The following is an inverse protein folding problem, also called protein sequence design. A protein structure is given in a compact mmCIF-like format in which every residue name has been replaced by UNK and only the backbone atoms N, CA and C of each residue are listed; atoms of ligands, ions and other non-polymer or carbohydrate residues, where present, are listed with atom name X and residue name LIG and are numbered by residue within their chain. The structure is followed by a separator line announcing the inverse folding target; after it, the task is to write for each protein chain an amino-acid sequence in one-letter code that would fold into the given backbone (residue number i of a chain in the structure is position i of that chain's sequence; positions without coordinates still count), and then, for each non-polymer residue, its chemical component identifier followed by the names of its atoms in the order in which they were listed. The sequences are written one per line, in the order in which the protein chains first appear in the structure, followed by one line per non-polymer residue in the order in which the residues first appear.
data_IF_899457185580
#
_entry.id   IF_899457185580
#
_cell.length_a   1.000
_cell.length_b   1.000
_cell.length_c   1.000
_cell.angle_alpha   90.00
_cell.angle_beta   90.00
_cell.angle_gamma   90.00
#
_symmetry.space_group_name_H-M   'P 1'
#
loop_
_entity.id
_entity.type
_entity.pdbx_description
1 polymer ?
#
# COMPACT_ATOMS: atom_id res chain seq x y z
N UNK A 1 -19.29 -54.31 18.40
CA UNK A 1 -17.53 -53.82 18.39
C UNK A 1 -17.67 -52.18 17.94
N UNK A 2 -17.22 -51.28 19.06
CA UNK A 2 -17.01 -50.48 18.91
C UNK A 2 -15.96 -49.26 17.63
N UNK A 3 -15.53 -49.26 16.84
CA UNK A 3 -15.09 -48.81 16.18
C UNK A 3 -14.10 -47.29 16.31
N UNK A 4 -13.10 -47.37 17.08
CA UNK A 4 -12.22 -46.71 18.06
C UNK A 4 -11.79 -45.07 16.08
N UNK A 5 -12.34 -44.42 16.27
CA UNK A 5 -11.97 -43.26 15.48
C UNK A 5 -10.45 -42.29 15.85
N UNK A 6 -9.40 -42.47 15.70
CA UNK A 6 -8.17 -42.04 16.36
C UNK A 6 -8.37 -40.86 16.87
N UNK A 7 -8.06 -39.95 17.75
CA UNK A 7 -8.41 -38.51 18.20
C UNK A 7 -7.15 -37.65 17.35
N UNK A 8 -6.59 -38.09 16.67
CA UNK A 8 -5.29 -37.54 15.96
C UNK A 8 -5.96 -36.25 14.95
N UNK A 9 -6.80 -37.07 14.39
CA UNK A 9 -7.51 -35.94 13.15
C UNK A 9 -7.97 -34.78 13.28
N UNK A 10 -7.97 -34.51 14.31
CA UNK A 10 -9.01 -33.40 15.48
C UNK A 10 -7.62 -32.12 15.91
N UNK A 11 -6.34 -32.46 16.00
CA UNK A 11 -5.78 -31.69 15.89
C UNK A 11 -4.71 -30.49 14.93
N UNK A 12 -5.02 -31.09 13.76
CA UNK A 12 -4.03 -30.27 12.44
C UNK A 12 -5.19 -29.38 12.04
N UNK A 13 -6.36 -29.20 12.44
CA UNK A 13 -7.61 -27.73 11.56
C UNK A 13 -6.90 -27.02 12.71
N UNK A 14 -6.32 -26.89 13.91
CA UNK A 14 -6.37 -25.56 15.07
C UNK A 14 -4.80 -25.09 14.59
N UNK A 15 -3.94 -25.82 13.52
CA UNK A 15 -2.45 -24.66 13.34
C UNK A 15 -3.02 -23.83 12.33
N UNK A 16 -3.53 -23.75 11.95
CA UNK A 16 -3.80 -23.40 10.37
C UNK A 16 -4.34 -21.87 10.37
N UNK A 17 -4.92 -21.34 11.95
CA UNK A 17 -5.56 -20.08 11.73
C UNK A 17 -4.53 -19.39 12.22
N UNK A 18 -3.85 -19.36 12.23
CA UNK A 18 -2.75 -17.99 12.90
C UNK A 18 -2.13 -17.51 11.97
N UNK A 19 -1.55 -17.67 11.13
CA UNK A 19 -0.80 -17.41 9.78
C UNK A 19 -1.77 -15.63 9.09
N UNK A 20 -2.07 -15.05 9.63
CA UNK A 20 -2.45 -13.87 9.38
C UNK A 20 -1.11 -12.78 9.08
N UNK A 21 -1.08 -13.38 7.89
CA UNK A 21 0.28 -12.23 7.56
C UNK A 21 -0.43 -10.87 7.90
N UNK A 22 0.29 -9.89 8.99
CA UNK A 22 0.20 -8.65 8.98
C UNK A 22 0.34 -7.95 7.78
N UNK A 23 -0.82 -7.04 7.12
CA UNK A 23 -0.94 -6.46 5.85
C UNK A 23 0.10 -5.23 6.58
N UNK A 24 1.29 -4.53 6.81
CA UNK A 24 1.68 -3.16 6.84
C UNK A 24 2.02 -2.60 6.16
N UNK A 25 1.22 -1.21 5.87
CA UNK A 25 1.82 -0.22 5.58
C UNK A 25 3.19 0.58 5.86
N UNK A 26 4.04 1.08 4.67
CA UNK A 26 5.27 2.01 4.62
C UNK A 26 4.61 3.21 6.10
N UNK A 27 5.34 2.51 7.14
CA UNK A 27 5.23 3.57 8.72
C UNK A 27 6.30 4.27 8.34
N UNK A 28 6.33 5.41 8.90
CA UNK A 28 7.60 6.33 9.31
C UNK A 28 7.42 7.34 10.38
N UNK A 29 8.11 7.65 11.61
CA UNK A 29 8.67 8.48 12.36
C UNK A 29 8.03 9.87 11.47
N UNK A 30 7.02 11.26 12.39
CA UNK A 30 6.75 11.87 11.85
C UNK A 30 8.64 12.89 11.50
N UNK A 31 9.09 13.55 10.76
CA UNK A 31 10.24 14.59 10.90
C UNK A 31 10.20 15.46 12.18
N UNK A 32 11.31 16.21 12.08
CA UNK A 32 11.41 17.19 13.31
C UNK A 32 10.90 18.40 12.41
N UNK A 33 10.24 19.35 13.60
CA UNK A 33 9.12 20.47 12.90
C UNK A 33 10.47 21.80 11.81
N UNK A 34 9.91 21.23 10.32
CA UNK A 34 10.74 21.73 9.81
C UNK A 34 11.11 21.01 8.46
N UNK A 35 10.90 19.80 8.55
CA UNK A 35 11.60 19.14 7.69
C UNK A 35 10.32 18.16 7.11
N UNK A 36 10.02 18.08 6.15
CA UNK A 36 9.21 17.27 5.19
C UNK A 36 9.38 15.83 4.92
N UNK A 37 10.49 15.58 5.00
CA UNK A 37 11.12 13.91 4.41
C UNK A 37 11.19 13.19 5.20
N UNK A 38 10.58 12.13 4.67
CA UNK A 38 10.10 10.80 5.65
C UNK A 38 10.64 9.51 4.46
N UNK A 39 11.58 8.85 5.14
CA UNK A 39 11.79 7.29 4.71
C UNK A 39 13.00 7.13 3.71
N UNK A 40 13.78 6.51 2.77
CA UNK A 40 14.86 6.76 2.21
C UNK A 40 15.06 5.64 0.90
N UNK A 41 15.48 6.33 -0.18
CA UNK A 41 15.78 5.66 -1.19
C UNK A 41 16.33 3.96 -1.44
N UNK A 42 15.30 3.17 -2.03
CA UNK A 42 15.95 1.90 -2.12
C UNK A 42 16.54 1.23 -3.25
N UNK A 43 17.44 0.68 -3.65
CA UNK A 43 17.53 0.01 -5.23
C UNK A 43 17.65 -1.55 -4.46
N UNK A 44 17.08 -2.54 -5.28
CA UNK A 44 16.84 -4.05 -5.74
C UNK A 44 17.20 -4.50 -6.79
N UNK A 45 18.18 -5.84 -6.88
CA UNK A 45 18.23 -6.36 -8.09
C UNK A 45 17.14 -7.17 -8.01
N UNK A 46 16.16 -6.72 -9.34
CA UNK A 46 15.06 -7.72 -10.00
C UNK A 46 15.33 -9.10 -10.82
N UNK A 47 14.41 -9.79 -9.80
CA UNK A 47 14.76 -11.18 -10.90
C UNK A 47 13.73 -11.16 -11.94
N UNK A 48 13.77 -12.27 -12.76
CA UNK A 48 13.19 -12.58 -13.46
C UNK A 48 11.88 -12.42 -14.17
N UNK A 49 11.45 -13.15 -12.98
CA UNK A 49 9.85 -13.15 -12.71
C UNK A 49 9.50 -11.78 -12.05
N UNK A 50 10.26 -11.07 -11.62
CA UNK A 50 9.21 -9.43 -11.09
C UNK A 50 8.56 -8.79 -12.09
N UNK A 51 8.15 -8.00 -11.32
CA UNK A 51 6.87 -6.91 -12.36
C UNK A 51 6.64 -5.69 -11.66
N UNK A 52 6.75 -4.68 -12.42
CA UNK A 52 5.99 -3.27 -11.29
C UNK A 52 5.27 -3.71 -10.75
N UNK A 53 4.18 -4.59 -10.89
CA UNK A 53 3.01 -4.09 -10.22
C UNK A 53 3.20 -5.39 -9.23
N UNK A 54 3.94 -6.57 -9.05
CA UNK A 54 4.37 -7.66 -7.58
C UNK A 54 5.07 -6.67 -7.01
N UNK A 55 6.26 -6.07 -7.70
CA UNK A 55 7.23 -5.19 -6.69
C UNK A 55 6.35 -4.47 -5.91
N UNK A 56 5.36 -3.20 -6.54
CA UNK A 56 4.32 -2.84 -6.26
C UNK A 56 3.51 -2.96 -4.87
N UNK A 57 2.81 -4.34 -5.06
CA UNK A 57 2.10 -5.01 -4.38
C UNK A 57 3.12 -5.50 -2.72
N UNK A 58 4.47 -6.10 -3.32
CA UNK A 58 5.27 -6.03 -2.08
C UNK A 58 5.79 -5.51 -1.37
N UNK A 59 6.22 -4.09 -2.16
CA UNK A 59 7.11 -2.76 -1.36
C UNK A 59 5.53 -1.80 -0.88
N UNK A 60 4.45 -1.95 -0.70
CA UNK A 60 3.60 -1.08 -0.87
C UNK A 60 3.46 0.56 -1.71
N UNK A 61 3.87 -0.05 -3.07
CA UNK A 61 4.48 1.18 -3.97
C UNK A 61 3.16 0.96 -5.10
N UNK A 62 2.50 2.21 -5.89
CA UNK A 62 2.15 2.05 -6.68
C UNK A 62 2.69 1.65 -8.04
N UNK A 63 1.83 1.02 -9.04
CA UNK A 63 2.40 1.06 -10.56
C UNK A 63 2.99 2.17 -11.30
N UNK A 64 2.29 2.93 -11.31
CA UNK A 64 3.12 4.71 -11.99
C UNK A 64 4.21 4.99 -11.34
N UNK A 65 4.28 5.26 -9.67
CA UNK A 65 5.09 5.75 -9.45
C UNK A 65 6.88 4.66 -9.76
N UNK A 66 6.76 3.29 -9.69
CA UNK A 66 7.50 2.47 -9.74
C UNK A 66 7.74 3.37 -11.44
N UNK A 67 6.82 3.21 -12.13
CA UNK A 67 7.26 3.64 -13.71
C UNK A 67 8.10 4.74 -13.86
N UNK A 68 7.22 5.93 -12.79
CA UNK A 68 8.11 7.29 -12.89
C UNK A 68 9.97 6.91 -12.47
N UNK A 69 10.11 6.23 -11.49
CA UNK A 69 11.38 6.34 -10.67
C UNK A 69 12.48 5.37 -12.02
N UNK A 70 11.71 4.66 -12.29
CA UNK A 70 12.58 3.45 -13.61
C UNK A 70 12.34 4.31 -14.81
N UNK A 71 13.16 4.87 -15.58
CA UNK A 71 13.00 5.54 -16.57
C UNK A 71 13.50 4.40 -17.87
N UNK A 72 13.40 3.84 -18.66
CA UNK A 72 13.71 2.70 -19.77
C UNK A 72 13.84 1.35 -19.06
N UNK A 73 13.13 1.17 -17.68
CA UNK A 73 12.70 0.04 -17.73
C UNK A 73 11.41 -0.49 -18.65
N UNK A 74 11.79 -1.72 -18.34
CA UNK A 74 10.22 -2.79 -18.59
C UNK A 74 9.16 -3.05 -18.20
N UNK A 75 8.22 -2.46 -17.73
CA UNK A 75 7.69 -2.72 -16.11
C UNK A 75 7.13 -3.91 -16.43
N UNK A 76 6.82 -4.71 -17.50
CA UNK A 76 6.26 -5.96 -17.35
C UNK A 76 7.34 -7.41 -17.02
N UNK A 77 8.61 -6.69 -17.81
CA UNK A 77 9.94 -7.63 -17.72
C UNK A 77 11.40 -6.87 -17.83
N UNK A 78 11.58 -6.12 -15.79
CA UNK A 78 12.74 -5.54 -15.71
C UNK A 78 14.07 -6.11 -16.35
N UNK A 79 14.02 -7.52 -16.27
CA UNK A 79 15.74 -7.99 -16.50
C UNK A 79 16.11 -8.98 -15.20
N UNK A 80 16.56 -9.86 -15.12
CA UNK A 80 17.06 -10.55 -14.10
C UNK A 80 18.83 -9.79 -14.15
N UNK A 81 18.85 -9.10 -12.41
CA UNK A 81 19.93 -8.44 -12.13
C UNK A 81 20.34 -7.05 -12.27
N UNK A 82 19.33 -6.66 -13.07
CA UNK A 82 19.09 -5.11 -13.09
C UNK A 82 18.76 -4.43 -11.88
N UNK A 83 19.21 -3.31 -11.60
CA UNK A 83 18.89 -2.12 -10.56
C UNK A 83 17.86 -1.61 -10.48
N UNK A 84 16.73 -1.70 -9.82
CA UNK A 84 15.35 -1.24 -9.98
C UNK A 84 15.39 -0.51 -8.56
N UNK A 85 14.81 1.14 -8.53
CA UNK A 85 15.05 2.31 -7.59
C UNK A 85 13.39 1.86 -7.13
N UNK A 86 13.57 1.86 -5.50
CA UNK A 86 11.82 1.74 -4.96
C UNK A 86 11.97 3.12 -4.41
N UNK A 87 11.14 3.87 -4.81
CA UNK A 87 10.98 5.54 -4.43
C UNK A 87 10.47 5.51 -3.30
N UNK A 88 10.67 4.58 -1.91
CA UNK A 88 10.56 4.90 -0.79
C UNK A 88 10.85 6.02 0.11
N UNK A 89 11.07 6.82 -0.47
CA UNK A 89 11.64 8.20 0.25
C UNK A 89 10.84 9.38 -0.16
N UNK A 90 10.01 9.76 0.43
CA UNK A 90 8.68 10.68 0.32
C UNK A 90 8.46 12.00 0.91
N UNK A 91 8.02 13.38 0.40
CA UNK A 91 7.99 14.73 0.62
C UNK A 91 6.26 14.52 1.34
N UNK A 92 6.14 15.08 2.64
CA UNK A 92 4.84 15.20 2.96
C UNK A 92 4.38 15.89 2.76
N UNK A 93 3.07 15.87 2.20
CA UNK A 93 1.86 16.79 1.46
C UNK A 93 2.35 18.40 2.82
N UNK A 94 1.79 19.63 1.69
CA UNK A 94 1.56 20.62 2.97
C UNK A 94 0.46 20.56 3.53
N UNK A 95 0.48 21.28 4.85
CA UNK A 95 -1.05 21.20 5.78
C UNK A 95 -0.94 20.60 7.38
N UNK A 96 -1.91 20.82 7.66
CA UNK A 96 -1.93 19.57 8.58
C UNK A 96 -1.54 18.46 8.47
N UNK A 97 -0.97 17.69 9.47
CA UNK A 97 -0.23 16.16 9.68
C UNK A 97 -1.61 15.52 11.00
N UNK A 98 -2.67 15.66 10.37
CA UNK A 98 -3.74 15.23 10.73
C UNK A 98 -4.47 14.08 9.85
N UNK A 99 -5.10 12.89 10.61
CA UNK A 99 -6.16 12.47 10.10
C UNK A 99 -5.88 11.94 8.54
N UNK A 100 -6.45 12.03 7.40
CA UNK A 100 -5.69 11.57 6.15
C UNK A 100 -6.02 12.45 5.29
N UNK A 101 -4.87 12.52 4.61
CA UNK A 101 -4.40 13.84 3.75
C UNK A 101 -3.82 12.41 2.19
N UNK A 102 -4.74 13.28 0.69
CA UNK A 102 -4.98 12.27 -0.07
C UNK A 102 -4.08 13.43 -1.45
N UNK A 103 -2.62 12.86 -2.04
CA UNK A 103 -2.42 13.31 -2.75
C UNK A 103 -2.74 13.04 -3.98
N UNK A 104 -3.46 13.81 -4.94
CA UNK A 104 -3.94 13.12 -6.21
C UNK A 104 -3.00 13.28 -7.58
N UNK A 105 -1.66 13.83 -7.08
CA UNK A 105 -0.40 14.31 -7.96
C UNK A 105 0.38 12.88 -7.72
N UNK A 106 0.66 12.67 -6.95
CA UNK A 106 1.33 11.29 -6.58
C UNK A 106 0.82 10.12 -6.17
N UNK A 107 -0.98 10.06 -6.62
CA UNK A 107 -1.83 8.13 -6.11
C UNK A 107 -1.19 8.30 -5.26
N UNK A 108 -1.39 9.09 -3.72
CA UNK A 108 -0.65 8.45 -2.20
C UNK A 108 -1.59 9.18 -1.47
N UNK A 109 -1.81 8.55 -0.50
CA UNK A 109 -2.55 8.74 1.12
C UNK A 109 -1.87 8.41 2.10
N UNK A 110 -1.33 9.68 2.75
CA UNK A 110 -0.89 9.69 4.30
C UNK A 110 -1.78 9.59 5.59
N UNK A 111 -1.85 8.52 5.92
CA UNK A 111 -2.47 8.93 7.70
C UNK A 111 -1.67 8.95 8.20
N UNK A 112 -2.26 9.85 9.51
CA UNK A 112 -1.43 10.45 10.49
C UNK A 112 -2.55 10.30 11.75
N UNK A 113 -1.95 9.23 12.37
CA UNK A 113 -3.13 8.45 13.68
C UNK A 113 -3.14 9.89 15.08
N UNK A 114 -3.98 9.29 15.35
CA UNK A 114 -3.99 10.49 16.63
C UNK A 114 -3.54 10.06 17.97
N UNK A 115 -2.59 10.88 18.75
CA UNK A 115 -1.84 10.36 19.57
C UNK A 115 -0.18 9.49 18.95
N UNK A 116 -0.08 9.35 17.94
CA UNK A 116 1.67 8.84 17.41
C UNK A 116 2.18 9.90 16.97
N UNK A 117 3.79 9.50 16.83
CA UNK A 117 4.05 10.60 16.45
C UNK A 117 4.60 9.81 15.01
N UNK A 118 3.25 9.04 13.93
CA UNK A 118 4.09 8.32 13.02
C UNK A 118 3.09 8.84 11.83
N UNK A 119 3.51 8.58 10.27
CA UNK A 119 2.66 8.59 9.05
C UNK A 119 2.90 7.51 8.71
N UNK A 120 1.58 6.73 8.02
CA UNK A 120 1.17 5.57 7.40
C UNK A 120 1.26 6.79 5.88
N UNK A 121 1.95 6.15 5.03
CA UNK A 121 1.20 5.50 3.69
C UNK A 121 1.27 4.68 2.76
N UNK A 122 0.02 4.91 2.11
CA UNK A 122 -0.83 3.63 1.00
C UNK A 122 -0.76 4.20 -0.80
N UNK A 123 -0.28 3.69 -1.17
CA UNK A 123 -0.68 4.16 -2.80
C UNK A 123 -1.99 3.82 -3.14
N UNK A 124 -2.79 4.95 -4.05
CA UNK A 124 -4.40 4.69 -4.29
C UNK A 124 -4.31 4.67 -5.48
N UNK A 125 -5.49 4.59 -6.21
CA UNK A 125 -6.22 4.53 -7.61
C UNK A 125 -7.05 5.97 -7.46
N UNK A 126 -6.97 6.90 -7.86
CA UNK A 126 -7.80 7.78 -8.31
C UNK A 126 -9.09 7.76 -9.63
N UNK A 127 -10.10 8.14 -9.42
CA UNK A 127 -11.47 7.97 -10.66
C UNK A 127 -10.27 8.07 -12.01
N UNK A 128 -11.07 7.88 -12.44
CA UNK A 128 -10.74 7.97 -14.25
C UNK A 128 -10.87 9.16 -15.07
N UNK A 129 -10.21 9.52 -16.05
CA UNK A 129 -10.48 10.71 -16.49
C UNK A 129 -12.27 11.18 -16.71
N UNK A 130 -12.51 12.26 -16.57
CA UNK A 130 -13.84 12.68 -16.61
C UNK A 130 -14.66 12.28 -15.49
N UNK A 131 -14.07 11.69 -14.29
CA UNK A 131 -14.83 11.22 -12.71
C UNK A 131 -14.05 11.43 -11.83
N UNK A 132 -13.01 12.51 -12.24
CA UNK A 132 -11.80 12.78 -11.28
C UNK A 132 -12.25 13.02 -9.96
N UNK A 133 -11.69 12.60 -8.97
CA UNK A 133 -11.49 12.85 -7.21
C UNK A 133 -11.65 14.17 -7.01
N UNK A 134 -12.79 14.40 -6.29
CA UNK A 134 -12.79 16.30 -6.09
C UNK A 134 -12.03 16.53 -5.05
N UNK A 135 -11.70 17.57 -5.27
CA UNK A 135 -10.76 18.28 -4.16
C UNK A 135 -11.14 19.29 -3.25
N UNK A 136 -11.26 19.09 -1.64
CA UNK A 136 -11.76 19.56 -0.52
C UNK A 136 -11.79 18.54 0.58
N UNK A 137 -11.71 19.22 1.23
CA UNK A 137 -12.02 18.51 2.89
C UNK A 137 -13.09 18.07 3.25
N UNK A 138 -13.32 16.67 3.34
CA UNK A 138 -14.60 16.00 4.28
C UNK A 138 -14.29 14.95 5.05
N UNK A 139 -14.83 14.28 5.36
CA UNK A 139 -14.50 13.34 6.88
C UNK A 139 -15.26 11.73 6.19
N UNK A 140 -14.37 10.64 6.59
CA UNK A 140 -15.30 9.39 6.85
C UNK A 140 -16.42 9.16 7.58
N UNK A 141 -17.51 8.86 6.97
CA UNK A 141 -18.84 9.08 7.85
C UNK A 141 -19.95 7.22 8.13
N UNK A 142 -18.93 6.75 7.01
CA UNK A 142 -19.19 5.35 7.72
C UNK A 142 -18.17 4.67 6.82
N UNK A 143 -18.00 3.12 7.84
CA UNK A 143 -17.11 2.23 7.10
C UNK A 143 -17.93 0.76 7.37
N UNK A 144 -17.97 0.18 5.76
CA UNK A 144 -18.51 -1.46 5.52
C UNK A 144 -17.37 -1.98 5.35
N UNK A 145 -17.90 -3.55 6.46
CA UNK A 145 -16.80 -4.25 5.78
C UNK A 145 -17.79 -5.06 4.29
N UNK A 146 -16.52 -5.75 3.22
CA UNK A 146 -16.97 -5.98 2.18
C UNK A 146 -18.41 -5.39 1.42
N UNK A 147 -18.54 -3.85 1.37
CA UNK A 147 -19.82 -3.69 0.30
C UNK A 147 -20.09 -4.10 -1.22
N UNK A 148 -21.08 -4.12 -0.92
CA UNK A 148 -22.03 -4.26 -3.02
C UNK A 148 -21.81 -3.33 -3.48
N UNK A 149 -21.55 -3.29 -4.57
CA UNK A 149 -21.60 -2.15 -5.78
C UNK A 149 -22.89 -1.97 -6.26
N UNK A 150 -23.41 -1.03 -6.25
CA UNK A 150 -24.54 -0.22 -7.08
C UNK A 150 -24.13 0.37 -8.45
N UNK A 151 -24.65 -0.08 -9.44
CA UNK A 151 -23.54 1.12 -10.70
C UNK A 151 -24.53 1.96 -10.60
N UNK A 152 -24.14 3.58 -11.34
CA UNK A 152 -25.62 4.39 -11.68
C UNK A 152 -26.13 4.03 -12.80
N UNK A 153 -27.02 4.41 -13.15
CA UNK A 153 -27.95 4.70 -14.53
C UNK A 153 -27.32 4.99 -15.56
N UNK A 154 -27.08 4.30 -16.75
CA UNK A 154 -26.34 4.73 -17.94
C UNK A 154 -26.89 5.80 -18.66
#
# INVERSE_FOLDING_TARGET
MLSRIPAVTRCLSLAALCAASSVHALEFPLPPPGEDIVGQVQVIKAKYEDTFADLGTKYDLGYLEMIAANPGVDPWLPGAGKDIVLPTRFILPPGPREGIVINLAEYRMYYYPKGQNVVHTYPLGVGREGWGSPIGVTKVTAKTPNPTWTPPAS
#
